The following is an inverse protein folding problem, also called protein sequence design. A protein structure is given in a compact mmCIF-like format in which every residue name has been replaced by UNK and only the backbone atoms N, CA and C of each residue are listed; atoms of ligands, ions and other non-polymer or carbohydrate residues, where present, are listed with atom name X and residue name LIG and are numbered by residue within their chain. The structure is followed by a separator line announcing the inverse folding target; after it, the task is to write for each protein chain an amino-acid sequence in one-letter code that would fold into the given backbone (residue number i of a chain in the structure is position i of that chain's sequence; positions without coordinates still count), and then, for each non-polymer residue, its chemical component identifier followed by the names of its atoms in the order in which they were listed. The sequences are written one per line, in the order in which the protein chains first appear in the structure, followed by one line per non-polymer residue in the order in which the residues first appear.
data_IF_721202478282
#
_entry.id   IF_721202478282
#
_cell.length_a   1.000
_cell.length_b   1.000
_cell.length_c   1.000
_cell.angle_alpha   90.00
_cell.angle_beta   90.00
_cell.angle_gamma   90.00
#
_symmetry.space_group_name_H-M   'P 1'
#
loop_
_entity.id
_entity.type
_entity.pdbx_description
1 polymer ?
#
# COMPACT_ATOMS: atom_id res chain seq x y z
N UNK A 1 -23.21 -44.19 -9.93
CA UNK A 1 -21.75 -44.15 -9.80
C UNK A 1 -21.92 -42.64 -9.40
N UNK A 2 -21.59 -42.51 -8.26
CA UNK A 2 -21.19 -41.07 -7.46
C UNK A 2 -19.34 -40.81 -7.43
N UNK A 3 -19.59 -39.92 -7.80
CA UNK A 3 -17.40 -39.31 -7.99
C UNK A 3 -17.50 -38.34 -7.02
N UNK A 4 -16.68 -38.81 -6.29
CA UNK A 4 -16.22 -38.04 -4.98
C UNK A 4 -15.26 -37.29 -5.30
N UNK A 5 -15.63 -35.94 -5.74
CA UNK A 5 -13.87 -34.83 -5.54
C UNK A 5 -13.44 -34.79 -4.25
N UNK A 6 -11.91 -34.80 -4.28
CA UNK A 6 -10.90 -34.99 -3.48
C UNK A 6 -10.46 -33.62 -3.11
N UNK A 7 -10.78 -33.08 -1.94
CA UNK A 7 -10.76 -31.48 -1.59
C UNK A 7 -8.98 -30.86 -1.21
N UNK A 8 -8.08 -30.96 -1.61
CA UNK A 8 -6.88 -30.67 -1.20
C UNK A 8 -6.22 -30.00 -0.16
N UNK A 9 -6.24 -30.61 0.90
CA UNK A 9 -5.99 -29.85 1.97
C UNK A 9 -4.59 -28.53 2.04
N UNK A 10 -4.97 -27.43 2.19
CA UNK A 10 -3.87 -26.02 2.07
C UNK A 10 -3.01 -26.34 3.44
N UNK A 11 -2.22 -26.77 3.51
CA UNK A 11 -1.25 -27.47 4.72
C UNK A 11 -1.04 -26.06 5.17
N UNK A 12 -1.10 -25.45 6.98
CA UNK A 12 -1.29 -24.86 7.48
C UNK A 12 0.48 -23.68 7.79
N UNK A 13 1.19 -24.52 7.63
CA UNK A 13 2.40 -24.62 7.42
C UNK A 13 2.37 -23.15 5.85
N UNK A 14 1.91 -23.05 4.86
CA UNK A 14 1.65 -22.38 3.79
C UNK A 14 0.74 -21.11 4.32
N UNK A 15 0.22 -21.16 5.35
CA UNK A 15 -0.62 -20.14 5.71
C UNK A 15 0.11 -19.43 7.05
N UNK A 16 0.91 -20.13 7.72
CA UNK A 16 1.94 -19.90 9.17
C UNK A 16 3.26 -18.57 8.25
N UNK A 17 3.82 -19.56 7.13
CA UNK A 17 4.93 -18.54 6.53
C UNK A 17 4.42 -17.17 5.93
N UNK A 18 3.27 -16.72 5.25
CA UNK A 18 2.68 -16.04 4.89
C UNK A 18 2.28 -14.77 6.80
N UNK A 19 2.12 -15.54 7.81
CA UNK A 19 1.56 -15.03 8.58
C UNK A 19 2.81 -13.95 9.11
N UNK A 20 4.13 -14.32 9.08
CA UNK A 20 5.36 -14.33 9.43
C UNK A 20 6.15 -13.34 9.24
N UNK A 21 5.85 -13.33 7.64
CA UNK A 21 6.66 -12.05 6.93
C UNK A 21 5.88 -10.72 7.03
N UNK A 22 4.88 -10.48 8.27
CA UNK A 22 4.45 -9.18 8.42
C UNK A 22 5.20 -8.20 9.66
N UNK A 23 6.24 -8.56 9.89
CA UNK A 23 7.53 -7.94 10.44
C UNK A 23 6.97 -6.30 9.95
N UNK A 24 7.16 -5.42 10.31
CA UNK A 24 7.26 -4.39 9.82
C UNK A 24 8.23 -3.90 9.39
N UNK A 25 8.06 -4.16 7.48
CA UNK A 25 9.33 -3.93 6.88
C UNK A 25 9.98 -1.96 6.73
N UNK A 26 10.06 -1.73 7.47
CA UNK A 26 11.62 -0.57 7.39
C UNK A 26 12.63 -0.72 7.51
N UNK A 27 13.00 -1.25 6.18
CA UNK A 27 13.59 -1.56 5.22
C UNK A 27 14.68 0.01 4.81
N UNK A 28 16.22 -0.19 5.43
CA UNK A 28 16.58 1.31 4.62
C UNK A 28 17.78 0.17 4.13
N UNK A 29 18.18 0.62 2.78
CA UNK A 29 19.95 0.20 2.49
C UNK A 29 20.51 1.46 1.79
N UNK A 30 21.72 1.68 2.67
CA UNK A 30 22.35 2.68 2.13
C UNK A 30 23.85 2.67 1.49
N UNK A 31 24.13 3.37 0.44
CA UNK A 31 25.49 3.64 0.00
C UNK A 31 26.44 4.62 -0.27
N UNK A 32 27.43 4.57 -0.27
CA UNK A 32 28.18 5.89 -0.37
C UNK A 32 28.62 5.53 -2.16
N UNK A 33 28.39 6.77 -3.12
CA UNK A 33 28.85 7.32 -4.02
C UNK A 33 29.52 8.22 -4.45
N UNK A 34 30.81 8.08 -4.33
CA UNK A 34 31.96 9.20 -3.76
C UNK A 34 31.65 10.19 -2.49
N UNK A 35 31.23 11.74 -2.76
CA UNK A 35 31.27 11.93 -1.48
C UNK A 35 29.67 12.12 -0.65
N UNK A 36 28.70 11.79 -1.67
CA UNK A 36 27.25 11.32 -1.21
C UNK A 36 27.14 10.11 -0.44
N UNK A 37 26.16 10.19 0.32
CA UNK A 37 25.39 9.20 1.37
C UNK A 37 24.24 9.00 0.36
N UNK A 38 24.02 8.23 -0.08
CA UNK A 38 22.68 7.93 -0.85
C UNK A 38 21.66 6.50 0.02
N UNK A 39 20.67 7.02 0.98
CA UNK A 39 20.00 6.06 0.94
C UNK A 39 18.58 5.48 0.40
N UNK A 40 17.56 4.74 0.69
CA UNK A 40 16.42 4.28 0.12
C UNK A 40 15.93 3.60 1.66
N UNK A 41 14.91 4.21 1.45
CA UNK A 41 13.87 3.76 3.03
C UNK A 41 12.66 3.63 2.30
N UNK A 42 12.21 2.90 3.56
CA UNK A 42 10.27 2.99 3.42
C UNK A 42 9.63 2.08 4.10
N UNK A 43 8.51 1.50 3.89
CA UNK A 43 7.56 0.46 3.85
C UNK A 43 6.77 0.00 3.03
N UNK A 44 6.55 -1.47 3.32
CA UNK A 44 5.15 -2.42 1.99
C UNK A 44 4.19 -2.10 3.01
N UNK A 45 2.70 -2.17 2.83
CA UNK A 45 1.96 -1.72 3.39
C UNK A 45 0.51 -2.33 2.30
N UNK A 46 0.08 -3.27 2.88
CA UNK A 46 -1.38 -3.87 1.84
C UNK A 46 -1.83 -4.55 2.76
N UNK A 47 -3.22 -4.45 2.74
CA UNK A 47 -4.41 -5.72 3.52
C UNK A 47 -5.39 -5.86 2.22
N UNK A 48 -6.06 -6.90 2.48
CA UNK A 48 -7.05 -7.81 2.09
C UNK A 48 -8.81 -7.74 3.18
N UNK A 49 -9.54 -6.91 2.57
CA UNK A 49 -10.35 -6.80 3.21
C UNK A 49 -11.83 -7.55 2.64
N UNK A 50 -12.60 -8.21 3.97
CA UNK A 50 -13.97 -8.18 3.13
C UNK A 50 -14.77 -7.69 3.74
N UNK A 51 -15.88 -7.21 3.58
CA UNK A 51 -17.12 -6.31 4.69
C UNK A 51 -18.01 -7.15 3.83
N UNK A 52 -18.69 -7.65 4.79
CA UNK A 52 -20.39 -8.34 4.70
C UNK A 52 -21.34 -6.54 4.43
N UNK A 53 -21.79 -6.20 3.52
CA UNK A 53 -22.62 -5.04 3.02
C UNK A 53 -24.11 -5.31 3.86
N UNK A 54 -24.40 -3.97 3.92
CA UNK A 54 -26.38 -4.40 4.30
C UNK A 54 -26.78 -3.66 3.09
N UNK A 55 -28.06 -4.68 2.93
CA UNK A 55 -28.52 -4.89 1.89
C UNK A 55 -29.67 -3.76 1.54
N UNK A 56 -29.85 -3.22 2.87
CA UNK A 56 -31.13 -1.77 2.82
C UNK A 56 -30.30 -0.62 3.81
N UNK A 57 -29.39 -0.36 3.21
CA UNK A 57 -27.93 1.01 3.64
C UNK A 57 -28.57 1.51 1.98
N UNK A 58 -28.57 2.91 2.30
CA UNK A 58 -29.02 4.23 1.72
C UNK A 58 -27.68 4.09 1.49
N UNK A 59 -27.47 4.55 0.24
CA UNK A 59 -26.01 4.50 -0.95
C UNK A 59 -25.47 5.87 -0.30
N UNK A 60 -24.25 6.27 0.31
CA UNK A 60 -23.90 6.92 0.67
C UNK A 60 -22.57 7.98 -0.46
N UNK A 61 -23.35 8.83 -1.12
CA UNK A 61 -22.23 9.54 -1.99
C UNK A 61 -20.97 9.62 -1.58
N UNK A 62 -20.05 8.73 -2.54
CA UNK A 62 -18.62 8.62 -2.56
C UNK A 62 -18.18 7.43 -1.96
N UNK A 63 -19.10 6.24 -2.26
CA UNK A 63 -18.81 4.98 -1.89
C UNK A 63 -18.03 4.83 -0.61
N UNK A 64 -18.15 5.84 0.57
CA UNK A 64 -17.86 5.11 1.63
C UNK A 64 -18.23 4.37 2.48
N UNK A 65 -19.56 4.39 2.53
CA UNK A 65 -20.34 2.97 2.87
C UNK A 65 -20.13 1.87 1.90
N UNK A 66 -20.65 0.56 2.88
CA UNK A 66 -20.35 -0.51 1.90
C UNK A 66 -22.43 -1.07 2.05
N UNK A 67 -22.71 -0.92 0.86
CA UNK A 67 -24.27 -1.45 0.24
C UNK A 67 -24.04 -2.15 -0.65
N UNK A 68 -25.07 -3.22 -0.62
CA UNK A 68 -25.32 -3.97 -1.71
C UNK A 68 -25.80 -3.10 -2.63
N UNK A 69 -26.37 -1.99 -3.00
CA UNK A 69 -26.98 -1.05 -3.67
C UNK A 69 -26.02 -0.22 -4.23
N UNK A 70 -25.34 0.39 -3.56
CA UNK A 70 -23.40 1.42 -4.12
C UNK A 70 -23.92 1.27 -6.05
N UNK A 71 -23.56 2.54 -6.03
CA UNK A 71 -23.24 2.77 -7.84
C UNK A 71 -22.02 2.37 -7.65
N UNK A 72 -22.11 1.01 -9.09
CA UNK A 72 -20.31 0.78 -8.80
C UNK A 72 -19.37 -0.51 -8.03
N UNK A 73 -20.57 -0.48 -7.23
CA UNK A 73 -20.01 -1.61 -6.52
C UNK A 73 -20.96 -3.33 -7.33
N UNK A 74 -20.64 -4.08 -7.67
CA UNK A 74 -21.53 -5.39 -8.43
C UNK A 74 -22.77 -5.96 -7.55
N UNK A 75 -23.91 -5.10 -8.19
CA UNK A 75 -25.31 -5.23 -7.20
C UNK A 75 -25.40 -6.46 -6.39
N UNK A 76 -25.74 -6.56 -4.72
CA UNK A 76 -26.17 -7.48 -4.37
C UNK A 76 -24.88 -8.65 -3.55
N UNK A 77 -24.47 -7.95 -3.50
CA UNK A 77 -22.61 -8.58 -3.36
C UNK A 77 -21.99 -8.37 -2.09
N UNK A 78 -21.30 -9.09 -1.09
CA UNK A 78 -20.29 -8.57 -0.41
C UNK A 78 -19.08 -8.29 -0.73
N UNK A 79 -18.20 -6.86 -0.53
CA UNK A 79 -17.31 -6.35 -0.97
C UNK A 79 -16.31 -7.10 -0.61
N UNK A 80 -14.69 -6.91 -0.98
CA UNK A 80 -13.94 -7.64 -1.05
C UNK A 80 -12.93 -6.63 -1.66
N UNK A 81 -11.59 -6.55 -1.27
CA UNK A 81 -10.50 -5.07 -1.38
C UNK A 81 -9.23 -5.11 -0.91
N UNK A 82 -8.65 -4.62 -1.97
CA UNK A 82 -6.86 -4.54 -1.54
C UNK A 82 -6.46 -3.28 -1.88
N UNK A 83 -6.56 -3.03 -0.37
CA UNK A 83 -6.07 -1.89 0.01
C UNK A 83 -4.78 -1.23 0.96
N UNK A 84 -4.65 0.01 0.71
CA UNK A 84 -3.34 0.24 2.14
C UNK A 84 -4.18 0.50 3.33
N UNK A 85 -3.57 0.05 4.32
CA UNK A 85 -4.09 0.27 5.76
C UNK A 85 -3.68 1.61 6.71
N UNK A 86 -3.60 1.81 7.87
CA UNK A 86 -3.40 2.94 8.51
C UNK A 86 -2.27 3.60 7.69
N UNK A 87 -0.95 3.35 7.25
CA UNK A 87 0.17 4.08 7.08
C UNK A 87 0.08 3.39 5.35
N UNK A 88 0.33 4.37 4.46
CA UNK A 88 0.50 4.09 3.14
C UNK A 88 1.49 3.21 3.14
N UNK A 89 2.07 2.88 1.75
CA UNK A 89 3.16 2.04 1.26
C UNK A 89 4.08 3.45 0.91
N UNK A 90 5.63 3.28 0.89
CA UNK A 90 6.76 4.24 0.89
C UNK A 90 7.84 3.69 0.21
N UNK A 91 8.36 4.52 -0.28
CA UNK A 91 9.46 4.06 -0.83
C UNK A 91 10.26 5.89 -0.86
N UNK A 92 11.13 6.37 0.16
CA UNK A 92 11.93 7.15 0.05
C UNK A 92 13.18 7.25 -0.24
N UNK A 93 13.54 7.91 -1.41
CA UNK A 93 14.97 8.20 -1.52
C UNK A 93 15.68 9.33 -1.04
N UNK A 94 16.74 9.18 -0.03
CA UNK A 94 18.03 10.47 0.04
C UNK A 94 19.14 10.82 0.27
N UNK A 95 19.67 11.58 0.00
CA UNK A 95 20.86 12.03 -0.53
C UNK A 95 21.46 13.09 -0.04
N UNK A 96 22.55 12.90 0.49
CA UNK A 96 23.52 13.72 1.54
C UNK A 96 24.51 13.75 1.25
N UNK A 97 25.41 14.97 1.25
CA UNK A 97 26.94 15.32 0.95
C UNK A 97 27.55 16.41 1.93
N UNK A 98 28.21 16.94 2.21
CA UNK A 98 29.06 18.18 2.50
C UNK A 98 30.32 18.56 1.51
N UNK A 99 29.71 20.14 0.70
CA UNK A 99 30.17 20.41 0.01
C UNK A 99 30.95 21.90 0.16
N UNK A 100 31.96 22.22 -0.47
CA UNK A 100 31.92 23.47 0.13
C UNK A 100 31.89 23.94 1.36
N UNK A 101 32.00 23.28 2.82
CA UNK A 101 31.62 23.97 3.84
C UNK A 101 30.14 23.49 4.12
N UNK A 102 29.24 23.33 3.13
CA UNK A 102 27.38 23.35 3.67
C UNK A 102 27.11 21.96 3.87
N UNK A 103 26.56 21.13 4.84
CA UNK A 103 25.68 20.27 4.76
C UNK A 103 24.82 20.24 3.88
N UNK A 104 24.34 19.65 2.59
CA UNK A 104 23.77 19.93 1.62
C UNK A 104 22.69 18.26 1.72
N UNK A 105 21.36 17.90 1.99
CA UNK A 105 20.60 17.46 1.82
C UNK A 105 19.54 16.96 0.67
N UNK A 106 19.10 16.25 0.20
CA UNK A 106 17.75 15.85 -0.82
C UNK A 106 16.72 14.88 -0.64
N UNK A 107 15.33 14.87 -0.53
CA UNK A 107 14.71 13.72 -0.09
C UNK A 107 13.19 13.88 -1.32
N UNK A 108 13.21 12.89 -1.52
CA UNK A 108 12.44 12.32 -2.45
C UNK A 108 11.53 11.26 -2.43
N UNK A 109 9.93 10.91 -1.59
CA UNK A 109 9.59 10.21 -1.32
C UNK A 109 8.13 10.06 -1.89
N UNK A 110 8.16 8.78 -2.34
CA UNK A 110 7.14 7.76 -3.63
C UNK A 110 5.88 7.10 -2.91
N UNK A 111 4.72 7.08 -2.72
CA UNK A 111 4.00 6.72 -2.27
C UNK A 111 2.61 6.20 -2.74
N UNK A 112 3.05 4.84 -3.47
CA UNK A 112 2.00 4.39 -4.13
C UNK A 112 1.05 4.04 -3.37
N UNK A 113 -0.63 4.36 -4.32
CA UNK A 113 -1.67 3.92 -3.51
C UNK A 113 -1.68 2.12 -4.44
N UNK A 114 -2.83 1.06 -3.95
CA UNK A 114 -2.55 -0.30 -4.12
C UNK A 114 -4.13 -0.23 -4.67
N UNK A 115 -5.02 0.56 -4.88
CA UNK A 115 -6.37 0.68 -5.11
C UNK A 115 -6.27 2.16 -6.19
N UNK A 116 -7.06 1.97 -7.16
CA UNK A 116 -7.43 3.49 -7.96
C UNK A 116 -8.21 4.47 -7.19
N UNK A 117 -8.24 5.89 -7.73
CA UNK A 117 -10.12 6.53 -7.29
C UNK A 117 -10.31 6.63 -8.27
N UNK A 118 -11.51 5.76 -8.90
CA UNK A 118 -12.53 5.33 -9.68
C UNK A 118 -13.77 5.39 -8.92
N UNK A 119 -14.74 5.73 -9.25
CA UNK A 119 -15.91 6.50 -8.51
C UNK A 119 -17.37 5.47 -8.61
N UNK A 120 -16.32 4.09 -8.50
CA UNK A 120 -17.39 3.11 -8.55
C UNK A 120 -17.06 2.50 -7.51
N UNK A 121 -16.60 2.47 -6.19
CA UNK A 121 -15.95 1.61 -5.61
C UNK A 121 -15.02 0.96 -5.55
N UNK A 122 -14.23 -0.14 -4.51
CA UNK A 122 -13.42 -0.24 -4.09
C UNK A 122 -13.46 -1.98 -4.95
N UNK A 123 -13.17 -2.61 -6.14
CA UNK A 123 -13.24 -3.82 -6.12
C UNK A 123 -12.02 -3.97 -7.14
N UNK A 124 -11.50 -4.65 -6.57
CA UNK A 124 -9.87 -5.46 -6.95
C UNK A 124 -8.76 -4.43 -7.28
N UNK A 125 -7.63 -4.57 -7.73
CA UNK A 125 -6.31 -3.49 -8.40
C UNK A 125 -6.88 -3.24 -9.05
N UNK A 126 -6.68 -1.57 -9.34
CA UNK A 126 -6.81 -0.66 -10.17
C UNK A 126 -5.53 0.69 -10.29
N UNK A 127 -6.35 0.96 -11.42
CA UNK A 127 -5.13 2.29 -11.46
C UNK A 127 -4.42 3.07 -10.56
N UNK A 128 -3.00 2.25 -9.80
CA UNK A 128 -2.34 3.38 -8.80
C UNK A 128 -1.77 4.49 -9.50
N UNK A 129 -1.99 5.98 -8.97
CA UNK A 129 -1.20 6.83 -8.67
C UNK A 129 -0.30 6.56 -7.84
N UNK A 130 0.75 7.42 -7.87
CA UNK A 130 2.17 7.66 -7.20
C UNK A 130 2.20 9.05 -6.59
N UNK A 131 1.52 9.24 -4.95
CA UNK A 131 1.75 10.63 -5.03
C UNK A 131 3.09 10.99 -4.57
N UNK A 132 3.82 11.94 -4.78
CA UNK A 132 4.78 12.71 -3.89
C UNK A 132 4.87 13.62 -2.87
N UNK A 133 5.27 13.12 -1.71
CA UNK A 133 4.39 13.74 -0.51
C UNK A 133 5.67 14.46 0.11
N UNK A 134 7.24 13.68 -0.23
CA UNK A 134 8.36 14.13 0.82
C UNK A 134 9.35 14.78 -0.78
N UNK A 135 9.38 16.65 -1.06
CA UNK A 135 9.86 16.67 -1.82
C UNK A 135 10.78 17.81 -2.03
N UNK A 136 12.21 17.87 -0.79
CA UNK A 136 12.39 19.21 -0.51
C UNK A 136 14.19 18.71 -0.40
N UNK A 137 14.80 19.73 -0.47
CA UNK A 137 16.32 20.35 0.01
C UNK A 137 16.80 20.65 1.22
N UNK A 138 17.62 20.46 1.64
CA UNK A 138 18.45 21.31 2.51
C UNK A 138 20.00 21.35 2.47
N UNK A 139 19.83 22.41 2.95
CA UNK A 139 21.59 23.17 3.17
C UNK A 139 21.90 24.12 4.12
N UNK A 140 22.87 23.73 5.11
CA UNK A 140 23.38 24.66 5.56
C UNK A 140 24.49 24.11 6.47
N UNK A 141 24.84 24.73 7.44
CA UNK A 141 26.53 24.40 8.55
C UNK A 141 26.25 24.23 9.50
N UNK A 142 26.45 23.19 10.37
CA UNK A 142 26.14 22.70 11.57
C UNK A 142 26.00 23.85 12.50
#
# INVERSE_FOLDING_TARGET
MMHVMKHKTISLAAAAALALGSACAHAEIGFKAGAWDLSFSGNVNGFATWNKCDSSATVVTGGLACSKGAPGGTGGVDQQRIESGLLPSALVFSAKSRQAGLDIGVTIGFYPGLNGIFAGGKTGLDTSAIDLRQNFLTFGDK
#
